data_IF_931261019519
#
_entry.id   IF_931261019519
#
_cell.length_a   1.000
_cell.length_b   1.000
_cell.length_c   1.000
_cell.angle_alpha   90.00
_cell.angle_beta   90.00
_cell.angle_gamma   90.00
#
_symmetry.space_group_name_H-M   'P 1'
#
loop_
_entity.id
_entity.type
_entity.pdbx_description
1 polymer ?
#
# COMPACT_ATOMS: atom_id res chain seq x y z
N UNK A 1 -30.85 -8.87 -3.44
CA UNK A 1 -28.88 -9.60 -2.86
C UNK A 1 -28.36 -8.91 -1.88
N UNK A 2 -27.70 -9.25 -1.01
CA UNK A 2 -26.98 -8.41 0.07
C UNK A 2 -25.63 -8.98 -0.80
N UNK A 3 -25.01 -7.86 -0.23
CA UNK A 3 -23.17 -8.13 -0.60
C UNK A 3 -22.35 -9.27 -0.14
N UNK A 4 -23.66 -9.97 0.63
CA UNK A 4 -22.88 -11.19 1.69
C UNK A 4 -23.06 -12.74 0.97
N UNK A 5 -24.02 -12.64 -0.15
CA UNK A 5 -24.19 -14.19 -0.75
C UNK A 5 -23.27 -14.23 -2.10
N UNK A 6 -22.21 -13.34 -1.90
CA UNK A 6 -21.60 -13.46 -3.95
C UNK A 6 -19.99 -13.97 -3.36
N UNK A 7 -19.45 -14.65 -1.97
CA UNK A 7 -18.74 -14.76 -1.60
C UNK A 7 -18.68 -16.48 -0.83
N UNK A 8 -18.25 -16.92 -1.79
CA UNK A 8 -18.10 -18.76 -1.78
C UNK A 8 -16.89 -18.57 -0.40
N UNK A 9 -17.29 -18.53 0.50
CA UNK A 9 -15.99 -18.49 1.92
C UNK A 9 -15.74 -20.06 1.25
N UNK A 10 -15.68 -21.24 0.62
CA UNK A 10 -14.47 -21.54 -0.13
C UNK A 10 -13.98 -21.71 -0.96
N UNK A 11 -14.29 -21.00 -1.65
CA UNK A 11 -13.33 -20.21 -2.74
C UNK A 11 -12.53 -19.26 -2.35
N UNK A 12 -13.00 -18.53 -1.12
CA UNK A 12 -11.88 -17.70 -0.55
C UNK A 12 -11.02 -18.01 0.84
N UNK A 13 -10.80 -18.92 1.25
CA UNK A 13 -10.26 -19.80 1.74
C UNK A 13 -8.91 -19.93 1.83
N UNK A 14 -8.11 -19.38 1.05
CA UNK A 14 -6.33 -20.04 0.31
C UNK A 14 -5.49 -19.51 1.51
N UNK A 15 -5.14 -19.37 2.45
CA UNK A 15 -4.73 -19.25 3.38
C UNK A 15 -4.51 -20.51 4.65
N UNK A 16 -5.94 -21.41 4.36
CA UNK A 16 -6.23 -22.58 4.94
C UNK A 16 -5.17 -23.89 4.46
N UNK A 17 -5.16 -23.67 3.12
CA UNK A 17 -4.35 -24.74 2.46
C UNK A 17 -2.64 -24.50 2.23
N UNK A 18 -1.97 -24.82 1.99
CA UNK A 18 -0.39 -24.73 2.48
C UNK A 18 -0.41 -24.48 0.90
N UNK A 19 -0.84 -25.02 0.12
CA UNK A 19 -0.98 -24.58 -1.59
C UNK A 19 -1.13 -23.48 -1.89
N UNK A 20 -0.41 -22.47 -2.51
CA UNK A 20 -0.89 -21.36 -3.49
C UNK A 20 -2.32 -21.49 -4.09
N UNK A 21 -2.45 -20.64 -3.79
CA UNK A 21 -4.13 -20.39 -4.95
C UNK A 21 -3.41 -20.57 -6.31
N UNK A 22 -3.31 -21.34 -7.45
CA UNK A 22 -2.82 -21.75 -8.15
C UNK A 22 -3.90 -19.64 -9.57
N UNK A 23 -4.73 -19.75 -9.28
CA UNK A 23 -5.55 -18.42 -9.46
C UNK A 23 -5.12 -17.28 -9.77
N UNK A 24 -4.18 -16.97 -8.68
CA UNK A 24 -3.40 -16.09 -8.06
C UNK A 24 -2.41 -15.43 -8.89
N UNK A 25 -1.47 -16.69 -9.16
CA UNK A 25 -0.36 -16.67 -9.74
C UNK A 25 -0.59 -16.69 -11.18
N UNK A 26 -1.02 -16.14 -11.75
CA UNK A 26 -1.01 -16.15 -13.01
C UNK A 26 0.62 -15.92 -13.34
N UNK A 27 0.78 -16.62 -14.66
CA UNK A 27 1.87 -16.69 -15.13
C UNK A 27 2.83 -15.67 -14.37
N UNK A 28 3.90 -15.91 -14.23
CA UNK A 28 5.05 -14.34 -13.77
C UNK A 28 4.59 -13.47 -14.82
N UNK A 29 4.73 -12.44 -14.93
CA UNK A 29 4.67 -11.49 -16.30
C UNK A 29 6.07 -10.81 -16.25
N UNK A 30 7.00 -10.97 -15.47
CA UNK A 30 8.77 -11.15 -15.66
C UNK A 30 9.13 -11.36 -14.90
N UNK A 31 10.21 -12.44 -15.14
CA UNK A 31 11.22 -13.25 -14.57
C UNK A 31 11.47 -13.33 -13.48
N UNK A 32 11.05 -13.53 -12.84
CA UNK A 32 11.18 -13.26 -11.08
C UNK A 32 13.85 -13.09 -11.05
N UNK A 33 14.37 -13.35 -11.54
CA UNK A 33 16.00 -13.07 -11.46
C UNK A 33 15.80 -11.75 -12.49
N UNK A 34 15.09 -11.15 -13.14
CA UNK A 34 15.35 -9.66 -13.72
C UNK A 34 15.23 -8.84 -12.52
N UNK A 35 14.57 -9.00 -11.25
CA UNK A 35 14.32 -7.83 -10.33
C UNK A 35 14.66 -8.66 -9.36
N UNK A 36 15.20 -10.07 -9.19
CA UNK A 36 15.90 -10.29 -7.77
C UNK A 36 16.97 -9.88 -7.84
N UNK A 37 18.27 -9.38 -6.36
CA UNK A 37 19.58 -9.21 -6.38
C UNK A 37 19.70 -10.13 -5.19
N UNK A 38 20.41 -10.89 -5.13
CA UNK A 38 21.43 -11.77 -3.98
C UNK A 38 22.02 -10.66 -3.19
N UNK A 39 21.82 -10.54 -2.09
CA UNK A 39 22.63 -9.56 -1.28
C UNK A 39 24.14 -10.28 -0.90
N UNK A 40 24.34 -11.15 -0.97
CA UNK A 40 25.36 -12.48 -0.84
C UNK A 40 26.77 -11.76 -2.33
N UNK A 41 26.45 -11.53 -3.34
CA UNK A 41 27.25 -11.17 -4.49
C UNK A 41 28.09 -9.88 -3.61
N UNK A 42 26.91 -9.06 -2.86
CA UNK A 42 27.83 -7.32 -3.13
C UNK A 42 28.48 -7.58 -1.63
N UNK A 43 28.07 -8.92 -0.02
CA UNK A 43 28.41 -8.42 0.73
C UNK A 43 29.88 -9.54 0.26
N UNK A 44 30.33 -10.02 -0.73
CA UNK A 44 31.89 -10.89 -0.61
C UNK A 44 32.97 -9.52 -1.29
N UNK A 45 32.50 -8.31 -1.44
CA UNK A 45 33.50 -7.18 -2.18
C UNK A 45 33.57 -6.19 -0.62
N UNK A 46 33.17 -6.79 0.49
CA UNK A 46 33.62 -6.12 1.83
C UNK A 46 33.10 -4.95 1.79
N UNK A 47 32.23 -4.62 0.99
CA UNK A 47 31.61 -3.02 1.18
C UNK A 47 30.50 -3.22 1.59
N UNK A 48 30.08 -2.86 2.92
CA UNK A 48 28.52 -2.46 3.80
C UNK A 48 27.69 -2.15 2.68
N UNK A 49 26.35 -3.31 2.68
CA UNK A 49 25.39 -3.23 1.87
C UNK A 49 24.74 -2.01 1.68
N UNK A 50 24.69 -0.86 2.60
CA UNK A 50 24.00 0.40 3.55
C UNK A 50 24.78 1.12 2.09
N UNK A 51 26.16 1.39 1.93
CA UNK A 51 26.93 2.10 1.85
C UNK A 51 27.32 1.46 -0.09
N UNK A 52 27.19 0.97 -0.42
CA UNK A 52 27.31 0.28 -1.83
C UNK A 52 26.58 0.77 -2.71
N UNK A 53 27.60 1.82 -3.62
CA UNK A 53 26.96 2.58 -4.88
C UNK A 53 26.99 0.87 -5.62
N UNK A 54 27.02 0.47 -6.05
CA UNK A 54 27.40 -0.71 -6.90
C UNK A 54 26.12 -1.49 -6.87
N UNK A 55 25.48 -1.52 -5.40
CA UNK A 55 24.04 -2.17 -5.12
C UNK A 55 23.02 -1.16 -5.44
N UNK A 56 23.47 0.06 -5.10
CA UNK A 56 22.95 1.16 -5.23
C UNK A 56 22.46 1.59 -6.83
N UNK A 57 23.56 1.41 -7.76
CA UNK A 57 23.06 1.48 -9.20
C UNK A 57 22.39 0.40 -9.37
N UNK A 58 22.81 -1.02 -8.98
CA UNK A 58 22.00 -2.26 -9.65
C UNK A 58 20.45 -2.41 -9.05
N UNK A 59 20.06 -1.75 -8.17
CA UNK A 59 18.43 -1.46 -7.54
C UNK A 59 18.22 -0.40 -8.33
N UNK A 60 18.72 0.68 -8.55
CA UNK A 60 17.94 1.57 -9.21
C UNK A 60 17.75 1.52 -10.86
N UNK A 61 18.64 0.86 -11.77
CA UNK A 61 18.95 -0.01 -13.29
C UNK A 61 17.43 -0.95 -13.03
N UNK A 62 17.47 -1.57 -11.70
CA UNK A 62 16.04 -2.45 -12.17
C UNK A 62 15.20 -2.06 -11.97
N UNK A 63 14.59 -0.85 -10.73
CA UNK A 63 13.91 -0.26 -10.47
C UNK A 63 13.36 0.36 -11.86
N UNK A 64 14.08 1.15 -12.30
CA UNK A 64 13.87 1.61 -13.69
C UNK A 64 12.99 1.02 -14.74
N UNK A 65 13.68 0.04 -15.07
CA UNK A 65 13.34 -1.02 -15.80
C UNK A 65 12.13 -2.14 -15.94
N UNK A 66 11.62 -2.58 -13.99
CA UNK A 66 11.35 -3.66 -14.07
C UNK A 66 9.94 -2.31 -13.23
N UNK A 67 10.05 -1.60 -11.97
CA UNK A 67 9.63 -1.38 -11.35
C UNK A 67 9.27 -1.28 -10.11
N UNK A 68 10.01 -3.10 -9.43
CA UNK A 68 10.08 -3.30 -8.62
C UNK A 68 11.75 -3.90 -8.22
N UNK A 69 12.17 -4.36 -7.15
CA UNK A 69 13.52 -4.70 -6.51
C UNK A 69 13.11 -5.07 -5.64
N UNK A 70 13.53 -6.54 -5.85
CA UNK A 70 13.70 -7.41 -4.73
C UNK A 70 15.23 -8.01 -4.34
N UNK A 71 15.07 -8.03 -2.74
CA UNK A 71 16.60 -8.28 -2.31
C UNK A 71 16.90 -9.50 -1.44
N UNK A 72 17.36 -10.32 -1.73
CA UNK A 72 17.21 -11.51 -0.87
C UNK A 72 18.66 -11.75 -0.06
N UNK A 73 19.25 -13.01 1.11
CA UNK A 73 19.94 -12.78 1.44
C UNK A 73 21.14 -10.99 1.59
N UNK A 74 20.33 -10.53 2.69
CA UNK A 74 21.06 -9.49 2.93
C UNK A 74 21.65 -9.82 4.23
N UNK A 75 21.72 -10.71 4.39
CA UNK A 75 22.19 -10.76 6.16
C UNK A 75 21.96 -9.53 6.87
N UNK A 76 21.01 -8.84 7.24
CA UNK A 76 20.81 -7.73 8.32
C UNK A 76 19.51 -8.01 8.68
N UNK A 77 20.24 -8.00 9.92
CA UNK A 77 18.99 -8.17 11.08
C UNK A 77 18.47 -7.10 11.78
N UNK A 78 18.64 -5.74 11.65
CA UNK A 78 18.04 -4.44 12.38
C UNK A 78 17.12 -3.67 10.91
N UNK A 79 16.14 -3.13 11.25
CA UNK A 79 15.34 -2.09 10.93
C UNK A 79 16.03 -1.09 10.12
N UNK A 80 16.78 -0.51 11.01
CA UNK A 80 18.11 0.72 10.30
C UNK A 80 18.50 0.64 9.24
N UNK A 81 19.57 -0.55 9.61
CA UNK A 81 20.48 -0.85 8.43
C UNK A 81 19.23 -1.51 7.08
N UNK A 82 18.60 -2.15 7.05
CA UNK A 82 17.21 -2.35 6.34
C UNK A 82 16.48 -1.27 5.02
N UNK A 83 16.54 -0.17 6.29
CA UNK A 83 15.59 0.99 5.48
C UNK A 83 16.63 1.73 5.01
N UNK A 84 17.86 1.50 5.17
CA UNK A 84 18.99 1.85 4.41
C UNK A 84 19.52 1.70 3.38
N UNK A 85 19.38 0.74 2.97
CA UNK A 85 19.29 0.33 1.92
C UNK A 85 18.01 0.44 1.02
N UNK A 86 17.16 0.21 1.73
CA UNK A 86 15.41 0.76 0.73
C UNK A 86 15.82 1.97 0.13
N UNK A 87 16.82 3.04 1.02
CA UNK A 87 17.13 4.63 0.58
C UNK A 87 17.86 5.10 -0.50
N UNK A 88 18.54 3.69 -1.18
CA UNK A 88 18.92 3.67 -2.02
C UNK A 88 18.11 3.76 -3.70
N UNK A 89 17.17 3.07 -3.15
CA UNK A 89 15.67 3.96 -4.71
C UNK A 89 14.76 4.63 -3.73
N UNK A 90 14.38 4.48 -2.72
CA UNK A 90 13.05 5.42 -1.62
C UNK A 90 14.13 6.65 -1.12
N UNK A 91 14.13 7.70 -2.10
CA UNK A 91 14.70 8.94 -2.02
C UNK A 91 14.11 10.51 -0.98
N UNK A 92 13.21 9.85 -0.78
CA UNK A 92 11.81 10.83 -0.01
C UNK A 92 11.22 9.85 0.54
N UNK A 93 11.62 9.80 2.51
CA UNK A 93 10.59 8.92 3.04
C UNK A 93 9.04 10.15 3.62
N UNK A 94 7.93 9.75 3.72
CA UNK A 94 6.54 10.25 4.34
C UNK A 94 6.11 9.38 5.55
N UNK A 95 5.81 10.30 6.40
CA UNK A 95 4.74 9.89 7.77
C UNK A 95 3.58 8.84 7.03
N UNK A 96 3.43 7.46 7.68
CA UNK A 96 2.15 6.90 7.26
C UNK A 96 0.99 8.03 8.21
N UNK A 97 0.11 9.10 7.58
CA UNK A 97 -0.76 10.21 8.54
C UNK A 97 -2.14 9.59 7.76
N UNK A 98 -3.13 9.56 8.36
CA UNK A 98 -4.91 9.60 7.91
C UNK A 98 -5.37 8.18 7.14
N UNK A 99 -3.92 7.76 7.08
CA UNK A 99 -4.37 6.05 6.58
C UNK A 99 -5.82 5.29 6.88
N UNK A 100 -6.41 4.55 6.47
CA UNK A 100 -7.11 3.92 6.61
C UNK A 100 -7.71 2.67 8.44
N UNK A 101 -6.01 2.24 8.29
CA UNK A 101 -5.89 0.66 9.39
C UNK A 101 -4.61 2.03 10.28
N UNK A 102 -4.89 2.00 11.53
CA UNK A 102 -3.79 2.72 12.45
C UNK A 102 -2.22 1.15 12.23
N UNK A 103 -1.71 1.94 11.85
CA UNK A 103 -0.03 1.51 11.74
C UNK A 103 0.86 1.81 12.66
N UNK A 104 1.51 0.32 13.93
CA UNK A 104 2.43 1.35 14.54
C UNK A 104 3.64 1.17 13.65
N UNK A 105 4.18 2.46 14.35
CA UNK A 105 5.45 2.96 14.06
C UNK A 105 6.40 2.31 14.70
N UNK A 106 7.44 1.57 14.43
CA UNK A 106 8.95 0.94 14.57
C UNK A 106 9.92 1.36 14.71
N UNK A 107 10.34 2.38 13.63
CA UNK A 107 10.83 2.99 13.97
C UNK A 107 10.61 4.62 12.73
N UNK A 108 11.55 5.80 12.46
CA UNK A 108 10.87 6.80 11.63
C UNK A 108 10.47 6.67 10.31
N UNK A 109 9.58 6.18 10.07
CA UNK A 109 8.66 5.84 8.63
C UNK A 109 9.15 4.90 8.32
N UNK A 110 9.38 4.17 9.37
CA UNK A 110 9.42 2.55 9.10
C UNK A 110 7.90 2.06 9.94
N UNK A 111 6.82 1.97 9.58
CA UNK A 111 5.51 1.10 9.88
C UNK A 111 5.11 -0.58 10.33
N UNK A 112 4.55 -1.32 11.37
CA UNK A 112 4.09 -2.52 11.00
C UNK A 112 3.30 -2.51 10.03
N UNK A 113 3.26 -3.80 9.64
CA UNK A 113 1.80 -3.50 8.52
C UNK A 113 0.45 -4.06 9.70
N UNK A 114 -0.26 -3.40 9.28
CA UNK A 114 -1.58 -2.99 10.10
C UNK A 114 -3.01 -3.81 9.83
N UNK A 115 -2.96 -4.69 9.39
CA UNK A 115 -4.17 -5.58 8.63
C UNK A 115 -4.35 -6.56 9.57
N UNK A 116 -5.40 -6.31 10.03
CA UNK A 116 -5.23 -8.19 10.58
C UNK A 116 -5.29 -9.21 10.26
N UNK A 117 -4.60 -10.53 10.90
CA UNK A 117 -3.90 -11.25 10.24
C UNK A 117 -4.98 -12.04 9.29
N UNK A 118 -6.43 -12.26 9.40
CA UNK A 118 -7.39 -12.66 8.58
C UNK A 118 -8.12 -12.31 7.81
N UNK A 119 -7.00 -10.51 7.87
CA UNK A 119 -7.63 -9.70 6.36
C UNK A 119 -6.99 -10.53 5.44
N UNK A 120 -7.88 -10.39 4.48
CA UNK A 120 -7.51 -10.18 2.50
C UNK A 120 -7.70 -8.98 2.05
N UNK A 121 -6.66 -8.64 1.67
CA UNK A 121 -6.32 -7.41 1.25
C UNK A 121 -6.01 -7.54 -0.43
N UNK A 122 -7.04 -7.10 -1.27
CA UNK A 122 -6.91 -7.32 -2.22
C UNK A 122 -5.91 -6.29 -2.89
N UNK A 123 -5.54 -6.08 -4.29
CA UNK A 123 -4.30 -5.16 -4.48
C UNK A 123 -5.06 -3.99 -4.50
N UNK A 124 -4.05 -2.47 -4.12
CA UNK A 124 -4.46 -1.20 -4.21
C UNK A 124 -3.25 -0.36 -4.47
N UNK A 125 -3.72 0.93 -4.59
CA UNK A 125 -2.41 2.07 -4.31
C UNK A 125 -2.23 2.05 -3.09
N UNK A 126 -1.16 2.40 -2.83
CA UNK A 126 -1.06 2.94 -1.00
C UNK A 126 -1.80 4.09 -1.12
N UNK A 127 -2.80 5.00 -0.24
CA UNK A 127 -3.28 5.90 0.19
C UNK A 127 -3.92 6.54 -0.87
N UNK A 128 -4.40 5.98 -1.57
CA UNK A 128 -4.96 6.67 -3.03
C UNK A 128 -6.06 7.70 -2.78
N UNK A 129 -7.40 6.96 -1.18
CA UNK A 129 -8.20 7.99 -0.74
C UNK A 129 -7.80 8.81 -0.13
N UNK A 130 -6.65 9.70 0.06
CA UNK A 130 -6.55 10.55 1.42
C UNK A 130 -5.75 11.79 0.61
N UNK A 131 -5.58 11.95 -0.48
CA UNK A 131 -5.47 13.20 -1.50
C UNK A 131 -3.77 13.29 -1.09
N UNK A 132 -3.12 12.36 -0.69
CA UNK A 132 -1.61 12.11 -0.68
C UNK A 132 -1.20 10.92 -1.21
N UNK A 133 -1.02 10.48 -2.22
CA UNK A 133 -0.25 9.76 -3.09
C UNK A 133 0.93 8.90 -2.54
N UNK A 134 1.42 7.69 -2.46
CA UNK A 134 2.31 7.05 -2.40
C UNK A 134 3.18 6.69 -3.78
N UNK A 135 4.50 7.39 -3.97
CA UNK A 135 4.69 7.03 -5.52
C UNK A 135 5.39 5.58 -4.92
N UNK A 136 6.05 5.28 -4.10
CA UNK A 136 7.02 3.92 -3.80
C UNK A 136 6.71 3.06 -2.47
N UNK A 137 6.75 2.11 -2.25
CA UNK A 137 6.31 1.75 -1.10
C UNK A 137 8.05 0.21 -0.88
N UNK A 138 8.22 0.25 0.32
CA UNK A 138 9.02 -0.75 0.80
C UNK A 138 9.11 -1.73 1.72
N UNK A 139 9.09 -2.69 1.29
CA UNK A 139 8.50 -4.06 2.57
C UNK A 139 10.03 -4.15 3.16
N UNK A 140 9.87 -4.37 4.46
CA UNK A 140 10.98 -4.62 5.30
C UNK A 140 10.95 -6.20 5.92
N UNK A 141 11.23 -7.21 5.76
CA UNK A 141 10.85 -8.56 6.21
C UNK A 141 12.15 -8.95 7.27
N UNK A 142 11.59 -7.86 8.33
CA UNK A 142 12.15 -8.20 9.54
C UNK A 142 12.45 -9.72 10.41
N UNK A 143 11.31 -10.36 10.22
CA UNK A 143 10.87 -11.89 10.66
C UNK A 143 9.84 -12.72 9.47
N UNK A 144 10.52 -13.57 9.04
CA UNK A 144 10.15 -14.82 8.23
C UNK A 144 8.63 -15.12 9.17
N UNK A 145 7.62 -15.23 8.55
CA UNK A 145 6.72 -16.33 9.34
C UNK A 145 6.41 -17.44 8.97
N UNK A 146 5.84 -18.36 10.00
CA UNK A 146 6.23 -19.65 9.92
C UNK A 146 5.56 -20.26 8.53
N UNK A 147 4.20 -19.69 8.32
CA UNK A 147 3.60 -19.68 7.47
C UNK A 147 2.35 -18.75 6.45
N UNK A 148 2.36 -18.70 5.33
CA UNK A 148 2.06 -17.59 5.00
C UNK A 148 2.75 -16.38 4.86
N UNK A 149 2.03 -14.74 4.68
CA UNK A 149 3.00 -13.74 5.09
C UNK A 149 3.32 -13.33 3.72
N UNK A 150 2.63 -13.82 2.41
CA UNK A 150 3.06 -13.22 1.09
C UNK A 150 2.49 -11.75 0.98
N UNK A 151 3.44 -10.84 -0.02
CA UNK A 151 2.60 -9.89 -0.58
C UNK A 151 2.99 -10.29 -1.78
N UNK A 152 1.64 -10.16 -2.59
CA UNK A 152 1.58 -9.65 -4.23
C UNK A 152 1.68 -8.56 -4.74
N UNK A 153 2.37 -9.16 -6.12
CA UNK A 153 2.30 -7.37 -7.16
C UNK A 153 2.25 -7.79 -8.01
N UNK A 154 1.59 -6.56 -8.84
CA UNK A 154 0.54 -6.20 -10.01
C UNK A 154 1.36 -5.41 -10.71
N UNK A 155 1.67 -5.79 -12.01
CA UNK A 155 1.95 -5.17 -12.86
C UNK A 155 0.77 -4.35 -13.36
N UNK A 156 1.03 -2.75 -12.86
CA UNK A 156 0.00 -1.39 -13.41
C UNK A 156 0.10 -1.41 -14.53
N UNK A 157 0.58 -1.68 -15.45
CA UNK A 157 0.56 -1.50 -17.33
C UNK A 157 -0.81 -2.21 -17.59
N UNK A 158 -0.24 -3.57 -17.59
CA UNK A 158 -1.38 -4.27 -17.55
C UNK A 158 -2.70 -4.54 -16.98
N UNK A 159 -2.67 -4.38 -16.12
CA UNK A 159 -4.31 -4.18 -15.12
C UNK A 159 -4.72 -2.61 -15.79
N UNK A 160 -4.06 -1.61 -15.93
CA UNK A 160 -4.24 -0.40 -16.66
C UNK A 160 -5.42 -0.51 -17.88
N UNK A 161 -4.65 -1.53 -18.81
CA UNK A 161 -4.96 -1.95 -20.52
C UNK A 161 -6.14 -2.82 -20.14
N UNK A 162 -6.26 -3.77 -19.07
CA UNK A 162 -7.14 -4.66 -18.52
C UNK A 162 -8.87 -4.05 -18.04
N UNK A 163 -8.30 -3.14 -17.25
CA UNK A 163 -9.50 -2.21 -16.90
C UNK A 163 -9.91 -1.79 -17.70
N UNK A 164 -9.53 -0.70 -18.79
CA UNK A 164 -9.45 -0.09 -20.12
C UNK A 164 -10.40 -0.25 -21.22
N UNK A 165 -9.77 -2.34 -20.78
CA UNK A 165 -10.91 -2.81 -21.98
C UNK A 165 -12.26 -2.86 -21.67
N UNK A 166 -12.47 -2.99 -20.07
CA UNK A 166 -13.70 -3.48 -19.38
C UNK A 166 -15.24 -1.44 -20.07
N UNK A 167 -16.26 -1.84 -19.63
CA UNK A 167 -17.01 -0.78 -19.90
C UNK A 167 -16.80 -0.05 -18.41
N UNK A 168 -16.92 -0.65 -17.42
CA UNK A 168 -16.66 -0.05 -16.30
C UNK A 168 -15.34 0.75 -15.90
N UNK A 169 -14.20 0.51 -16.57
CA UNK A 169 -12.84 1.06 -16.88
C UNK A 169 -13.20 2.20 -17.70
N UNK A 170 -13.43 2.05 -18.65
CA UNK A 170 -14.22 3.36 -19.48
C UNK A 170 -14.96 4.59 -18.98
N UNK A 171 -16.05 4.05 -18.03
CA UNK A 171 -16.46 4.93 -17.19
C UNK A 171 -15.44 5.68 -16.12
N UNK A 172 -14.86 5.06 -15.76
CA UNK A 172 -14.11 5.63 -14.42
C UNK A 172 -13.19 6.31 -15.08
N UNK A 173 -12.43 6.22 -16.35
CA UNK A 173 -11.38 6.77 -16.81
C UNK A 173 -12.05 8.11 -17.82
N UNK A 174 -13.54 8.29 -17.41
CA UNK A 174 -14.37 9.49 -18.13
C UNK A 174 -14.66 9.90 -16.70
N UNK A 175 -15.10 10.04 -16.20
CA UNK A 175 -15.94 10.31 -14.69
C UNK A 175 -15.21 10.59 -13.07
N UNK A 176 -13.82 9.82 -13.16
CA UNK A 176 -13.03 9.67 -12.34
C UNK A 176 -13.61 8.90 -10.97
N UNK A 177 -13.03 8.87 -10.10
CA UNK A 177 -13.75 7.97 -8.68
C UNK A 177 -14.03 9.26 -7.25
N UNK A 178 -14.77 8.82 -7.00
CA UNK A 178 -15.09 9.63 -5.17
C UNK A 178 -15.03 8.37 -4.32
N UNK A 179 -13.82 8.65 -3.40
CA UNK A 179 -13.56 8.14 -2.60
C UNK A 179 -14.30 8.37 -0.73
N UNK A 180 -15.65 8.05 -0.90
CA UNK A 180 -16.60 8.27 0.54
C UNK A 180 -15.89 7.82 2.02
N UNK A 181 -15.55 8.24 2.61
CA UNK A 181 -15.33 7.97 4.33
C UNK A 181 -16.24 8.87 5.15
N UNK A 182 -16.97 7.90 6.01
CA UNK A 182 -17.87 8.13 7.21
C UNK A 182 -16.50 7.70 8.15
N UNK A 183 -16.17 8.75 8.93
CA UNK A 183 -15.53 8.77 10.08
C UNK A 183 -16.30 9.11 11.28
N UNK A 184 -16.36 8.12 12.30
CA UNK A 184 -17.41 8.09 13.21
C UNK A 184 -16.61 9.03 14.79
N UNK A 185 -16.68 9.65 15.79
CA UNK A 185 -16.04 9.60 16.98
C UNK A 185 -15.85 8.51 17.29
N UNK A 186 -14.33 8.80 18.12
CA UNK A 186 -13.80 7.99 18.89
C UNK A 186 -14.53 7.03 19.83
N UNK A 187 -15.64 8.11 20.47
CA UNK A 187 -16.36 7.94 22.00
C UNK A 187 -17.08 6.68 20.94
N UNK A 188 -17.36 6.65 20.44
CA UNK A 188 -18.77 5.93 20.11
C UNK A 188 -18.42 4.38 19.84
N UNK A 189 -16.99 4.12 20.08
CA UNK A 189 -16.62 2.86 20.03
C UNK A 189 -15.48 2.00 20.67
N UNK A 190 -15.57 2.93 22.02
CA UNK A 190 -14.61 2.98 23.91
C UNK A 190 -14.93 1.55 23.70
N UNK A 191 -16.27 0.79 23.63
CA UNK A 191 -17.16 -0.63 24.19
C UNK A 191 -16.49 -1.64 22.62
N UNK A 192 -16.09 -1.52 21.53
CA UNK A 192 -16.00 -2.10 20.14
C UNK A 192 -14.66 -2.15 20.21
N UNK A 193 -14.19 -2.32 20.80
CA UNK A 193 -12.30 -3.08 20.64
C UNK A 193 -12.18 -3.87 19.24
N UNK A 194 -13.08 -4.96 18.80
CA UNK A 194 -12.79 -6.16 17.75
C UNK A 194 -12.51 -5.41 16.30
N UNK A 195 -12.95 -4.08 16.24
CA UNK A 195 -12.39 -3.62 14.76
C UNK A 195 -11.69 -3.62 14.33
N UNK A 196 -10.41 -4.21 13.95
CA UNK A 196 -9.53 -3.48 13.60
C UNK A 196 -8.67 -3.12 12.69
N UNK A 197 -9.99 -2.48 11.84
CA UNK A 197 -10.09 -1.81 10.64
C UNK A 197 -10.75 -0.79 10.76
N UNK A 198 -11.18 -0.04 12.25
CA UNK A 198 -12.15 1.15 11.74
C UNK A 198 -11.06 2.50 12.36
N UNK A 199 -11.25 3.12 11.51
CA UNK A 199 -10.72 4.63 11.58
C UNK A 199 -11.58 5.61 11.78
N UNK A 200 -11.32 6.47 12.79
CA UNK A 200 -12.04 7.53 13.71
C UNK A 200 -11.33 8.81 13.15
N UNK A 201 -12.57 10.03 13.20
CA UNK A 201 -11.69 10.89 12.82
C UNK A 201 -10.86 11.69 13.01
N UNK A 202 -10.96 11.31 14.66
CA UNK A 202 -9.26 11.94 15.30
C UNK A 202 -8.39 11.62 14.81
N UNK A 203 -8.23 9.94 14.53
CA UNK A 203 -7.00 9.16 13.91
C UNK A 203 -6.59 9.93 12.45
N UNK A 204 -7.58 9.93 12.44
CA UNK A 204 -7.81 10.35 10.67
C UNK A 204 -6.85 11.64 10.66
N UNK A 205 -7.50 12.33 10.98
CA UNK A 205 -7.23 13.81 10.68
C UNK A 205 -6.12 14.28 11.56
N UNK A 206 -5.94 13.80 12.99
CA UNK A 206 -4.81 13.94 13.62
C UNK A 206 -4.80 14.50 14.96
N UNK A 207 -6.31 15.02 15.09
CA UNK A 207 -6.81 16.24 15.66
C UNK A 207 -7.78 15.91 16.91
N UNK A 208 -7.87 16.48 17.69
CA UNK A 208 -9.01 16.30 18.79
C UNK A 208 -9.81 17.31 18.46
N UNK A 209 -9.74 18.71 17.88
CA UNK A 209 -10.40 19.51 17.09
C UNK A 209 -10.89 19.20 16.17
N UNK A 210 -12.80 19.26 16.25
CA UNK A 210 -13.41 19.40 15.51
C UNK A 210 -13.41 20.47 14.05
N UNK A 211 -12.85 21.73 14.49
CA UNK A 211 -12.64 22.82 13.22
C UNK A 211 -11.52 22.91 13.03
N UNK A 212 -10.48 22.12 13.61
CA UNK A 212 -9.41 21.64 13.06
C UNK A 212 -8.87 20.27 11.83
N UNK A 213 -10.06 19.78 12.46
CA UNK A 213 -10.38 18.31 11.39
C UNK A 213 -10.39 18.89 10.17
N UNK A 214 -11.52 20.08 10.22
CA UNK A 214 -12.53 20.12 8.96
C UNK A 214 -11.54 20.84 8.25
N UNK A 215 -10.25 22.17 8.72
CA UNK A 215 -9.26 22.43 8.05
C UNK A 215 -8.67 21.24 7.52
N UNK A 216 -8.12 20.05 8.05
CA UNK A 216 -6.76 19.40 7.96
C UNK A 216 -7.59 18.49 6.39
N UNK A 217 -8.69 17.84 7.37
CA UNK A 217 -9.23 17.81 5.86
C UNK A 217 -9.76 18.49 4.23
N UNK A 218 -9.99 19.94 4.43
CA UNK A 218 -9.96 20.69 3.34
C UNK A 218 -8.23 20.55 2.79
N UNK A 219 -7.28 20.65 3.83
CA UNK A 219 -5.64 20.98 3.37
C UNK A 219 -5.31 19.98 2.20
N UNK A 220 -6.10 18.68 2.92
CA UNK A 220 -5.91 17.57 2.20
C UNK A 220 -6.25 17.38 0.52
N UNK A 221 -7.28 18.71 0.34
CA UNK A 221 -8.32 18.64 -1.29
C UNK A 221 -9.52 17.67 -0.75
N UNK A 222 -9.65 17.26 0.51
CA UNK A 222 -11.31 16.69 0.83
C UNK A 222 -12.46 17.52 1.15
N UNK A 223 -13.40 17.27 0.21
CA UNK A 223 -15.17 17.73 0.86
C UNK A 223 -15.24 17.10 2.42
N UNK A 224 -15.02 17.74 2.79
CA UNK A 224 -15.69 17.33 4.66
C UNK A 224 -17.13 18.29 5.22
N UNK A 225 -18.14 17.40 5.57
CA UNK A 225 -18.88 18.20 6.02
C UNK A 225 -19.61 17.30 7.62
N UNK A 226 -19.90 17.64 8.99
CA UNK A 226 -20.29 17.03 10.22
C UNK A 226 -21.85 16.54 9.77
N UNK A 227 -21.92 15.58 9.87
CA UNK A 227 -22.58 14.40 10.43
C UNK A 227 -23.06 14.18 11.56
N UNK A 228 -24.82 13.66 12.20
CA UNK A 228 -25.14 13.47 13.06
C UNK A 228 -24.33 13.02 13.88
N UNK A 229 -24.30 12.81 15.12
CA UNK A 229 -23.50 12.12 16.41
C UNK A 229 -21.75 11.87 16.14
N UNK A 230 -21.23 13.41 15.68
CA UNK A 230 -19.77 13.74 15.80
C UNK A 230 -19.41 13.11 14.50
N UNK A 231 -20.06 12.14 13.79
CA UNK A 231 -19.74 11.87 12.11
C UNK A 231 -18.94 12.84 11.46
N UNK A 232 -17.56 12.64 11.19
CA UNK A 232 -16.79 13.57 10.17
C UNK A 232 -16.98 12.32 8.45
N UNK A 233 -17.83 13.16 7.86
CA UNK A 233 -17.99 12.42 6.10
C UNK A 233 -16.78 13.36 5.08
N UNK A 234 -16.39 12.15 4.51
CA UNK A 234 -15.06 13.12 4.11
C UNK A 234 -15.35 12.61 2.30
N UNK A 235 -15.42 13.00 1.37
CA UNK A 235 -15.33 12.65 -0.14
C UNK A 235 -13.87 13.45 -0.88
N UNK A 236 -13.20 12.24 -1.69
CA UNK A 236 -12.51 12.77 -2.24
C UNK A 236 -12.16 12.39 -3.48
N UNK A 237 -12.52 13.43 -4.61
CA UNK A 237 -12.77 13.48 -5.99
C UNK A 237 -11.47 13.01 -6.62
N UNK A 238 -11.00 12.51 -7.58
CA UNK A 238 -9.46 12.16 -8.14
C UNK A 238 -9.76 11.32 -9.35
N UNK A 239 -8.95 11.72 -10.41
CA UNK A 239 -8.93 11.00 -11.65
C UNK A 239 -8.30 9.22 -11.27
N UNK A 240 -9.52 8.53 -11.85
CA UNK A 240 -8.74 7.13 -11.16
C UNK A 240 -7.11 6.90 -12.01
N UNK A 241 -6.94 7.63 -12.95
CA UNK A 241 -5.55 7.42 -13.62
C UNK A 241 -4.45 8.26 -13.50
N UNK A 242 -3.23 8.48 -12.81
CA UNK A 242 -2.13 9.08 -12.74
C UNK A 242 -0.90 8.91 -13.55
N UNK A 243 -0.36 9.85 -14.32
CA UNK A 243 0.63 10.19 -15.06
C UNK A 243 1.79 9.87 -14.85
N UNK A 244 2.55 8.71 -15.56
CA UNK A 244 3.80 8.75 -14.71
C UNK A 244 4.75 8.86 -15.75
N UNK A 245 5.69 9.88 -15.68
CA UNK A 245 6.84 10.43 -16.56
C UNK A 245 7.59 9.72 -17.28
N UNK A 246 7.99 8.34 -16.04
CA UNK A 246 9.19 7.45 -16.22
C UNK A 246 8.60 6.41 -17.84
N UNK A 247 7.63 6.28 -18.00
CA UNK A 247 6.41 5.83 -18.70
C UNK A 247 5.74 6.45 -20.08
N UNK A 248 5.40 7.58 -19.54
CA UNK A 248 5.05 8.51 -20.78
C UNK A 248 3.44 8.17 -20.74
N UNK A 249 2.82 7.35 -19.62
CA UNK A 249 1.38 6.98 -19.24
C UNK A 249 1.27 7.35 -18.58
N UNK A 250 -1.00 6.82 -18.62
CA UNK A 250 -1.64 7.56 -17.93
C UNK A 250 -2.11 5.63 -16.99
N UNK A 251 -1.32 5.36 -15.48
CA UNK A 251 -1.51 4.50 -15.24
C UNK A 251 -3.01 4.39 -14.02
N UNK A 252 -3.88 3.49 -14.04
CA UNK A 252 -4.41 3.51 -12.84
C UNK A 252 -3.81 3.46 -11.82
N UNK A 253 -4.46 4.40 -10.93
CA UNK A 253 -4.28 5.08 -9.27
C UNK A 253 -5.31 4.76 -8.15
N UNK A 254 -6.00 3.68 -7.65
CA UNK A 254 -7.01 3.76 -6.71
C UNK A 254 -6.49 2.59 -5.72
#
# INVERSE_FOLDING_TARGET
MSMNEIIDNETFSPLASAQEPQWWLGSPVIDPLKYTIDGNEFRKQGVPLMTSDALGNRMQSIFNDVGLVHITNTGLADLDSMKEIASHVIKKQRRYEGGANPRKALRANVFEVGAPLEAWLHYHHEMAYIGSSTKMLGFLVHKMPKKGGYTFVSDNVRATEAILATPVGKQVKEKGLCYHRNLTDREQFKDKLDIGVYNHWQQSMLTEDPDVALYEAKKRGLQAEWGANRLLKTRYYISAFEYFPQMDQNLLYS
#
